data_IF_658615591837
#
_entry.id   IF_658615591837
#
_cell.length_a   1.000
_cell.length_b   1.000
_cell.length_c   1.000
_cell.angle_alpha   90.00
_cell.angle_beta   90.00
_cell.angle_gamma   90.00
#
_symmetry.space_group_name_H-M   'P 1'
#
loop_
_entity.id
_entity.type
_entity.pdbx_description
1 polymer ?
#
# COMPACT_ATOMS: atom_id res chain seq x y z
N UNK A 1 1.70 -50.41 14.94
CA UNK A 1 0.75 -49.12 14.74
C UNK A 1 0.48 -48.66 13.32
N UNK A 2 -1.08 -48.94 13.10
CA UNK A 2 -1.25 -48.31 11.73
C UNK A 2 -1.32 -47.34 10.99
N UNK A 3 -0.26 -47.24 9.62
CA UNK A 3 0.05 -46.26 8.74
C UNK A 3 -0.82 -45.07 8.53
N UNK A 4 -2.26 -45.70 8.43
CA UNK A 4 -2.96 -44.56 8.29
C UNK A 4 -3.10 -43.72 9.73
N UNK A 5 -3.17 -44.34 11.00
CA UNK A 5 -3.40 -43.35 11.99
C UNK A 5 -2.59 -42.77 12.56
N UNK A 6 -1.29 -43.12 11.91
CA UNK A 6 0.03 -42.12 12.49
C UNK A 6 -0.20 -41.04 11.60
N UNK A 7 -0.29 -41.17 10.22
CA UNK A 7 -0.81 -39.88 8.90
C UNK A 7 -1.77 -39.07 9.54
N UNK A 8 -2.99 -39.48 10.02
CA UNK A 8 -4.24 -38.91 10.67
C UNK A 8 -3.46 -37.92 11.88
N UNK A 9 -2.60 -38.58 12.96
CA UNK A 9 -2.41 -37.97 14.22
C UNK A 9 -1.29 -36.90 13.37
N UNK A 10 -0.76 -37.29 12.60
CA UNK A 10 0.42 -35.85 12.31
C UNK A 10 -0.53 -34.52 11.42
N UNK A 11 -1.37 -34.72 10.78
CA UNK A 11 -2.26 -34.09 10.17
C UNK A 11 -2.99 -33.07 10.87
N UNK A 12 -3.80 -33.90 12.20
CA UNK A 12 -4.37 -33.02 13.04
C UNK A 12 -3.38 -32.17 14.09
N UNK A 13 -2.45 -32.85 14.04
CA UNK A 13 -0.92 -31.93 14.92
C UNK A 13 -1.12 -30.69 14.08
N UNK A 14 -0.40 -30.53 12.67
CA UNK A 14 -0.06 -29.50 11.79
C UNK A 14 -1.30 -28.11 11.68
N UNK A 15 -2.79 -28.91 12.00
CA UNK A 15 -3.89 -28.08 11.62
C UNK A 15 -4.04 -27.53 13.06
N UNK A 16 -3.42 -28.29 14.22
CA UNK A 16 -3.81 -27.51 15.46
C UNK A 16 -1.83 -26.32 15.30
N UNK A 17 -1.30 -26.35 14.54
CA UNK A 17 -0.05 -25.56 14.63
C UNK A 17 -0.37 -24.18 14.08
N UNK A 18 -1.11 -25.31 12.58
CA UNK A 18 -1.20 -23.73 11.70
C UNK A 18 -2.30 -22.80 12.32
N UNK A 19 -2.99 -23.17 13.50
CA UNK A 19 -4.25 -22.15 13.74
C UNK A 19 -4.05 -21.73 14.89
N UNK A 20 -2.84 -22.09 15.71
CA UNK A 20 -2.04 -20.97 16.51
C UNK A 20 -1.44 -20.12 15.96
N UNK A 21 -0.32 -20.75 15.08
CA UNK A 21 0.26 -19.58 14.18
C UNK A 21 -0.77 -18.67 13.04
N UNK A 22 -1.56 -18.73 12.96
CA UNK A 22 -2.44 -17.84 12.21
C UNK A 22 -3.28 -16.61 13.11
N UNK A 23 -3.59 -17.49 14.47
CA UNK A 23 -3.78 -16.23 15.41
C UNK A 23 -2.60 -15.61 16.29
N UNK A 24 -0.72 -16.30 16.54
CA UNK A 24 0.01 -15.43 16.34
C UNK A 24 0.60 -14.48 15.18
N UNK A 25 0.01 -14.64 14.02
CA UNK A 25 0.43 -13.47 13.42
C UNK A 25 -0.45 -12.15 13.38
N UNK A 26 -1.61 -12.70 13.15
CA UNK A 26 -3.03 -11.67 13.41
C UNK A 26 -2.76 -10.67 14.58
N UNK A 27 -1.88 -11.08 15.59
CA UNK A 27 -1.58 -10.12 16.92
C UNK A 27 -0.34 -9.39 16.64
N UNK A 28 0.12 -9.59 15.52
CA UNK A 28 1.92 -8.92 15.35
C UNK A 28 1.93 -7.92 14.73
N UNK A 29 2.22 -6.82 15.06
CA UNK A 29 2.19 -5.47 13.95
C UNK A 29 3.38 -5.28 13.43
N UNK A 30 4.47 -6.17 13.39
CA UNK A 30 5.94 -5.89 13.26
C UNK A 30 6.37 -6.85 12.00
N UNK A 31 7.14 -6.70 11.05
CA UNK A 31 7.54 -7.59 9.86
C UNK A 31 8.33 -8.83 9.99
N UNK A 32 9.59 -7.95 11.44
CA UNK A 32 10.47 -8.91 11.53
C UNK A 32 9.70 -10.12 12.61
N UNK A 33 8.97 -9.40 13.61
CA UNK A 33 8.44 -10.73 14.30
C UNK A 33 7.59 -11.45 13.36
N UNK A 34 7.09 -11.13 12.36
CA UNK A 34 5.94 -11.99 11.67
C UNK A 34 6.90 -13.24 11.02
N UNK A 35 8.12 -12.51 10.68
CA UNK A 35 9.13 -13.56 10.03
C UNK A 35 9.92 -14.44 10.71
N UNK A 36 10.09 -14.26 12.40
CA UNK A 36 10.26 -14.87 13.13
C UNK A 36 9.76 -15.90 13.84
N UNK A 37 8.29 -15.79 13.51
CA UNK A 37 7.07 -16.32 14.06
C UNK A 37 7.32 -17.61 12.73
N UNK A 38 7.57 -17.08 11.74
CA UNK A 38 7.26 -17.88 10.52
C UNK A 38 8.33 -18.70 10.42
N UNK A 39 9.59 -18.31 10.68
CA UNK A 39 10.69 -18.95 10.85
C UNK A 39 10.86 -20.77 11.97
N UNK A 40 10.08 -19.78 12.89
CA UNK A 40 10.26 -20.35 14.13
C UNK A 40 9.06 -21.95 13.84
N UNK A 41 8.17 -21.71 12.82
CA UNK A 41 6.95 -22.64 12.78
C UNK A 41 7.58 -23.36 11.86
N UNK A 42 8.60 -22.94 10.84
CA UNK A 42 9.20 -23.61 9.91
C UNK A 42 10.06 -24.84 10.33
N UNK A 43 10.59 -24.18 11.35
CA UNK A 43 12.00 -25.15 11.97
C UNK A 43 11.60 -25.71 12.58
N UNK A 44 10.33 -25.88 13.46
CA UNK A 44 9.88 -27.26 13.86
C UNK A 44 9.15 -28.05 12.97
N UNK A 45 8.32 -28.14 11.87
CA UNK A 45 7.95 -28.68 10.66
C UNK A 45 9.59 -30.13 10.25
N UNK A 46 8.81 -31.08 10.59
CA UNK A 46 9.75 -32.63 10.44
C UNK A 46 10.19 -32.45 9.06
N UNK A 47 9.40 -32.21 8.27
CA UNK A 47 9.41 -32.16 6.43
C UNK A 47 10.82 -31.09 6.14
N UNK A 48 11.12 -29.90 7.40
CA UNK A 48 12.05 -28.61 6.70
C UNK A 48 12.95 -29.28 7.12
N UNK A 49 13.80 -29.02 6.30
CA UNK A 49 15.38 -29.85 6.40
C UNK A 49 16.28 -28.32 6.71
N UNK A 50 16.14 -27.01 6.08
CA UNK A 50 16.66 -25.67 6.43
C UNK A 50 15.74 -24.33 5.80
N UNK A 51 15.33 -23.94 6.13
CA UNK A 51 14.66 -21.74 5.86
C UNK A 51 16.12 -20.91 6.01
N UNK A 52 16.19 -20.15 4.78
CA UNK A 52 16.60 -19.37 5.12
C UNK A 52 15.75 -18.09 3.97
N UNK A 53 15.87 -16.83 5.35
CA UNK A 53 15.49 -15.65 4.65
C UNK A 53 16.56 -14.61 3.84
N UNK A 54 16.47 -14.13 2.71
CA UNK A 54 17.09 -13.31 1.81
C UNK A 54 16.79 -12.18 2.04
N UNK A 55 17.79 -10.86 2.35
CA UNK A 55 16.88 -9.59 2.06
C UNK A 55 17.70 -9.62 0.74
N UNK A 56 17.06 -8.77 0.03
CA UNK A 56 17.08 -7.71 -1.20
C UNK A 56 18.56 -7.33 -1.33
N UNK A 57 19.12 -8.14 -2.64
CA UNK A 57 20.67 -7.57 -2.66
C UNK A 57 22.03 -8.94 -1.95
N UNK A 58 21.72 -9.50 -1.03
CA UNK A 58 22.17 -10.79 -0.63
C UNK A 58 22.53 -11.64 -1.94
N UNK A 59 23.70 -12.32 -1.49
CA UNK A 59 24.14 -13.32 -2.89
C UNK A 59 23.65 -14.65 -2.67
N UNK A 60 22.11 -15.34 -3.29
CA UNK A 60 21.50 -16.17 -2.61
C UNK A 60 22.49 -18.09 -3.40
N UNK A 61 23.79 -17.90 -3.11
CA UNK A 61 24.72 -18.82 -3.42
C UNK A 61 24.79 -19.73 -2.45
N UNK A 62 24.59 -19.37 -1.35
CA UNK A 62 25.31 -20.40 0.05
C UNK A 62 24.29 -21.17 0.41
N UNK A 63 23.19 -21.57 -0.45
CA UNK A 63 22.16 -22.74 0.07
C UNK A 63 22.09 -23.35 -1.17
N UNK A 64 22.86 -23.19 -2.60
CA UNK A 64 22.31 -24.24 -3.52
C UNK A 64 20.75 -24.20 -4.32
N UNK A 65 20.11 -23.13 -3.46
CA UNK A 65 18.97 -22.89 -4.06
C UNK A 65 18.66 -21.71 -5.43
N UNK A 66 18.56 -22.43 -6.44
CA UNK A 66 18.68 -21.29 -7.73
C UNK A 66 17.02 -20.72 -7.84
N UNK A 67 16.97 -18.96 -7.69
CA UNK A 67 16.05 -18.37 -7.67
C UNK A 67 15.00 -18.41 -9.15
N UNK A 68 15.31 -18.80 -9.78
CA UNK A 68 14.58 -18.72 -11.32
C UNK A 68 14.12 -19.93 -11.29
N UNK A 69 13.30 -20.56 -10.56
CA UNK A 69 13.11 -21.87 -10.73
C UNK A 69 11.48 -22.09 -10.10
N UNK A 70 11.17 -21.27 -9.24
CA UNK A 70 10.29 -21.71 -7.56
C UNK A 70 9.48 -20.62 -7.27
N UNK A 71 8.60 -20.41 -8.59
CA UNK A 71 7.52 -19.31 -8.04
C UNK A 71 5.99 -19.98 -7.63
N UNK A 72 6.29 -21.34 -8.35
CA UNK A 72 4.78 -22.22 -7.76
C UNK A 72 5.41 -23.79 -7.34
N UNK A 73 5.35 -23.91 -5.93
CA UNK A 73 5.29 -25.17 -5.07
C UNK A 73 4.53 -25.95 -6.13
N UNK A 74 5.31 -26.76 -6.38
CA UNK A 74 4.63 -28.60 -6.80
C UNK A 74 4.75 -29.31 -6.07
N UNK A 75 4.42 -30.77 -6.25
CA UNK A 75 4.97 -31.64 -5.95
C UNK A 75 5.82 -32.48 -6.67
N UNK A 76 6.73 -33.07 -5.60
CA UNK A 76 7.91 -33.84 -6.06
C UNK A 76 9.13 -32.80 -6.18
N UNK A 77 8.85 -31.17 -5.69
CA UNK A 77 9.99 -30.93 -5.46
C UNK A 77 10.34 -31.02 -4.39
N UNK A 78 11.53 -30.52 -3.66
CA UNK A 78 12.15 -30.95 -2.69
C UNK A 78 12.78 -29.50 -1.85
N UNK A 79 12.54 -27.77 -2.62
CA UNK A 79 12.31 -26.68 -1.85
C UNK A 79 11.51 -26.15 -2.62
N UNK A 80 11.36 -24.88 -2.24
CA UNK A 80 10.39 -24.12 -2.70
C UNK A 80 10.92 -22.79 -1.95
N UNK A 81 10.38 -21.51 -2.94
CA UNK A 81 10.90 -20.10 -2.91
C UNK A 81 9.54 -19.13 -2.74
N UNK A 82 9.49 -18.23 -1.87
CA UNK A 82 8.18 -17.26 -1.47
C UNK A 82 9.19 -15.88 -1.50
N UNK A 83 8.25 -15.01 -1.93
CA UNK A 83 8.76 -13.84 -2.44
C UNK A 83 7.81 -13.43 -1.24
N UNK A 84 8.19 -12.69 0.24
CA UNK A 84 7.89 -12.24 1.29
C UNK A 84 7.13 -10.67 1.00
N UNK A 85 8.63 -9.62 0.22
CA UNK A 85 7.58 -8.43 -0.10
C UNK A 85 9.18 -8.20 -0.80
N UNK A 86 9.16 -6.34 -1.28
CA UNK A 86 9.92 -6.26 -2.13
C UNK A 86 11.69 -5.96 -1.34
N UNK A 87 11.75 -6.52 -0.75
CA UNK A 87 13.20 -6.51 0.09
C UNK A 87 13.29 -7.87 1.15
N UNK A 88 12.43 -8.71 1.02
CA UNK A 88 12.64 -10.27 1.42
C UNK A 88 12.25 -11.48 0.85
N UNK A 89 12.95 -12.32 0.43
CA UNK A 89 12.59 -13.83 -0.18
C UNK A 89 12.71 -14.69 1.08
N UNK A 90 12.05 -15.98 1.12
CA UNK A 90 12.16 -16.71 1.76
C UNK A 90 12.28 -18.19 1.06
N UNK A 91 13.45 -19.04 1.80
CA UNK A 91 13.21 -20.07 1.22
C UNK A 91 13.29 -21.39 1.93
N UNK A 92 12.73 -22.45 1.24
CA UNK A 92 12.64 -23.57 2.33
C UNK A 92 13.06 -24.50 1.43
N UNK A 93 14.38 -25.62 2.28
CA UNK A 93 14.46 -26.94 1.81
C UNK A 93 13.92 -28.24 2.79
N UNK A 94 13.09 -28.65 1.83
CA UNK A 94 12.83 -30.33 2.44
C UNK A 94 13.93 -31.36 2.63
N UNK A 95 13.54 -32.43 3.47
CA UNK A 95 14.27 -33.71 3.45
C UNK A 95 13.57 -34.51 3.09
N UNK A 96 12.78 -34.12 1.97
CA UNK A 96 11.63 -35.31 1.30
C UNK A 96 10.64 -34.40 -0.03
N UNK A 97 10.53 -35.01 -1.22
CA UNK A 97 9.82 -34.00 -1.68
C UNK A 97 8.37 -34.14 -1.71
N UNK A 98 8.18 -32.77 -2.11
CA UNK A 98 6.54 -32.18 -1.19
C UNK A 98 5.76 -33.82 -1.95
N UNK A 99 4.90 -33.97 -0.98
CA UNK A 99 3.28 -34.28 -1.17
C UNK A 99 2.46 -33.40 -1.80
N UNK A 100 1.06 -34.10 -2.31
CA UNK A 100 -0.37 -33.22 -2.99
C UNK A 100 -0.61 -32.85 -1.29
N UNK A 101 -0.47 -33.24 -0.03
CA UNK A 101 -0.98 -32.53 0.95
C UNK A 101 0.01 -31.53 1.31
N UNK A 102 1.00 -31.82 1.44
CA UNK A 102 2.16 -30.44 1.98
C UNK A 102 1.97 -29.38 0.76
N UNK A 103 2.04 -29.74 -0.44
CA UNK A 103 1.83 -28.50 -1.44
C UNK A 103 0.54 -27.82 -1.05
N UNK A 104 -0.65 -28.57 -0.75
CA UNK A 104 -1.31 -27.33 0.10
C UNK A 104 -1.26 -27.02 1.50
N UNK A 105 -0.56 -27.59 2.07
CA UNK A 105 -0.18 -26.99 3.53
C UNK A 105 0.69 -25.16 3.27
N UNK A 106 1.77 -25.54 2.61
CA UNK A 106 2.56 -24.54 2.27
C UNK A 106 2.41 -23.37 1.38
N UNK A 107 1.16 -23.83 0.63
CA UNK A 107 0.21 -22.54 -0.48
C UNK A 107 -0.14 -22.01 0.78
N UNK A 108 -1.45 -22.10 1.51
CA UNK A 108 -1.97 -21.90 2.63
C UNK A 108 -1.26 -21.09 3.78
N UNK A 109 -0.22 -21.30 3.93
CA UNK A 109 0.90 -20.53 4.73
C UNK A 109 1.42 -19.32 3.99
N UNK A 110 1.68 -19.70 2.81
CA UNK A 110 2.06 -18.58 2.26
C UNK A 110 0.71 -17.09 1.54
N UNK A 111 -0.06 -17.89 1.55
CA UNK A 111 -1.71 -17.34 1.36
C UNK A 111 -1.61 -16.23 2.99
N UNK A 112 -1.66 -16.79 4.06
CA UNK A 112 -1.71 -16.10 5.31
C UNK A 112 -0.84 -15.37 5.44
N UNK A 113 0.30 -15.26 4.78
CA UNK A 113 1.55 -14.39 4.91
C UNK A 113 1.13 -13.06 4.05
N UNK A 114 0.30 -13.23 3.25
CA UNK A 114 0.21 -12.21 1.82
C UNK A 114 -1.43 -11.83 2.33
N UNK A 115 -1.99 -12.24 3.12
CA UNK A 115 -3.09 -11.56 4.27
C UNK A 115 -2.77 -10.50 5.08
N UNK A 116 -2.01 -11.13 5.79
CA UNK A 116 -1.25 -9.85 6.68
C UNK A 116 -0.08 -9.10 6.26
N UNK A 117 0.12 -9.19 5.02
CA UNK A 117 0.97 -8.17 4.48
C UNK A 117 -0.02 -7.28 3.47
N UNK A 118 -0.83 -7.56 2.90
CA UNK A 118 -2.14 -6.95 2.46
C UNK A 118 -2.84 -5.59 3.37
N UNK A 119 -2.87 -6.64 4.92
CA UNK A 119 -3.11 -5.38 6.28
C UNK A 119 -1.71 -4.56 6.29
N UNK A 120 -0.80 -4.76 6.24
CA UNK A 120 0.47 -3.84 6.41
C UNK A 120 0.45 -2.92 5.49
N UNK A 121 0.34 -3.19 4.19
CA UNK A 121 0.68 -2.13 3.44
C UNK A 121 -0.35 -1.06 3.35
N UNK A 122 -1.28 -0.97 4.11
CA UNK A 122 -2.23 -0.28 4.71
C UNK A 122 -1.94 0.59 5.58
N UNK A 123 -1.27 -0.51 6.72
CA UNK A 123 -0.91 0.55 7.92
C UNK A 123 0.18 1.50 7.80
N UNK A 124 1.12 0.82 6.94
CA UNK A 124 2.43 1.73 6.75
C UNK A 124 2.49 2.52 5.58
N UNK A 125 1.23 2.81 4.82
CA UNK A 125 0.73 4.45 4.09
C UNK A 125 0.26 5.34 5.04
N UNK A 126 -0.34 4.90 6.45
CA UNK A 126 -1.00 5.88 7.53
C UNK A 126 -0.29 6.70 7.92
N UNK A 127 1.54 6.41 8.19
CA UNK A 127 1.85 7.85 8.66
C UNK A 127 2.57 8.79 7.54
N UNK A 128 2.73 8.32 6.20
CA UNK A 128 3.00 9.25 5.38
C UNK A 128 1.44 10.01 4.58
N UNK A 129 0.45 9.27 4.54
CA UNK A 129 -0.94 9.78 4.25
C UNK A 129 -1.33 10.63 5.27
N UNK A 130 -1.44 10.55 6.57
CA UNK A 130 -1.15 11.35 7.45
C UNK A 130 -0.76 12.45 8.21
N UNK A 131 0.65 12.49 7.43
CA UNK A 131 1.84 13.68 7.32
C UNK A 131 1.62 14.53 6.23
N UNK A 132 1.01 13.82 5.06
CA UNK A 132 0.45 14.34 3.52
C UNK A 132 -0.64 15.47 3.65
N UNK A 133 -1.69 14.38 4.50
CA UNK A 133 -2.99 15.50 5.03
C UNK A 133 -2.80 16.24 6.14
N UNK A 134 -1.82 15.97 7.24
CA UNK A 134 -1.33 17.24 7.98
C UNK A 134 -0.89 17.71 7.69
N UNK A 135 -0.53 18.05 6.47
CA UNK A 135 0.54 19.28 5.83
C UNK A 135 -0.18 20.61 5.35
N UNK A 136 -1.20 19.80 4.65
CA UNK A 136 -2.63 20.16 4.21
C UNK A 136 -3.79 21.09 5.23
N UNK A 137 -3.71 20.39 6.24
CA UNK A 137 -4.75 20.83 7.17
C UNK A 137 -4.09 21.59 7.84
N UNK A 138 -2.85 21.93 8.78
CA UNK A 138 -2.40 22.69 9.16
C UNK A 138 -2.47 23.95 8.59
N UNK A 139 -2.01 23.76 7.27
CA UNK A 139 -2.05 25.68 6.75
C UNK A 139 -3.63 25.67 6.28
N UNK A 140 -4.50 25.16 6.16
CA UNK A 140 -6.08 25.36 6.07
C UNK A 140 -6.32 27.13 6.04
N UNK A 141 -6.06 27.87 6.60
CA UNK A 141 -6.34 29.09 6.37
C UNK A 141 -5.73 30.39 5.52
N UNK A 142 -4.64 29.54 5.01
CA UNK A 142 -3.17 30.18 4.17
C UNK A 142 -3.08 29.76 3.06
N UNK A 143 -4.06 28.16 3.06
CA UNK A 143 -3.49 27.59 2.01
C UNK A 143 -4.41 27.96 0.25
N UNK A 144 -4.26 28.46 -0.97
CA UNK A 144 -4.82 28.70 -1.75
C UNK A 144 -5.57 27.74 -2.61
N UNK A 145 -4.38 26.80 -2.98
CA UNK A 145 -4.93 25.72 -3.80
C UNK A 145 -3.83 24.35 -3.86
N UNK A 146 -3.99 23.44 -4.58
CA UNK A 146 -3.21 21.95 -4.36
C UNK A 146 -3.42 21.67 -6.27
N UNK A 147 -2.38 21.80 -6.70
CA UNK A 147 -2.25 21.16 -8.43
C UNK A 147 -1.49 20.18 -8.19
N UNK A 148 -1.47 19.22 -8.97
CA UNK A 148 -1.19 18.00 -9.37
C UNK A 148 0.10 18.50 -10.86
N UNK A 149 1.70 17.75 -10.65
CA UNK A 149 2.38 18.33 -10.89
C UNK A 149 3.61 17.38 -11.15
N UNK A 150 4.16 16.60 -12.11
CA UNK A 150 4.92 15.55 -12.25
C UNK A 150 5.09 14.47 -11.42
N UNK A 151 3.70 13.95 -10.89
CA UNK A 151 3.51 12.80 -10.50
C UNK A 151 4.18 12.92 -8.75
N UNK A 152 3.82 14.33 -8.55
CA UNK A 152 3.21 14.56 -7.08
C UNK A 152 2.22 15.86 -6.85
N UNK A 153 1.65 15.86 -5.68
CA UNK A 153 0.79 16.96 -6.02
C UNK A 153 1.58 18.24 -4.97
N UNK A 154 1.50 19.24 -5.48
CA UNK A 154 2.08 20.82 -4.83
C UNK A 154 1.10 21.71 -3.94
N UNK A 155 1.03 21.84 -3.01
CA UNK A 155 0.59 22.77 -1.39
C UNK A 155 0.82 24.09 -1.98
N UNK A 156 0.34 25.27 -2.55
CA UNK A 156 0.29 26.27 -2.69
C UNK A 156 -0.48 27.42 -1.26
N UNK A 157 0.57 28.12 -0.91
CA UNK A 157 0.00 28.93 0.51
C UNK A 157 0.41 30.18 0.54
N UNK A 158 -0.09 30.92 1.39
CA UNK A 158 0.60 32.49 1.34
C UNK A 158 1.47 32.60 2.28
N UNK A 159 1.93 31.62 3.06
CA UNK A 159 3.27 31.08 4.14
C UNK A 159 4.77 30.65 3.49
N UNK A 160 4.26 30.19 2.21
CA UNK A 160 5.41 29.00 1.68
C UNK A 160 5.62 30.62 0.43
N UNK A 161 6.84 30.67 0.49
CA UNK A 161 7.65 31.03 -0.86
C UNK A 161 7.59 29.81 -2.14
N UNK A 162 7.74 28.47 -2.00
CA UNK A 162 7.81 27.84 -2.91
C UNK A 162 6.77 26.77 -2.44
N UNK A 163 6.44 26.07 -2.85
CA UNK A 163 5.24 25.20 -3.18
C UNK A 163 5.69 23.61 -2.35
N UNK A 164 4.98 23.70 -1.42
CA UNK A 164 5.05 21.97 -0.58
C UNK A 164 5.29 21.11 -1.40
N UNK A 165 5.74 20.07 -1.62
CA UNK A 165 5.15 18.97 -2.52
C UNK A 165 4.88 17.33 -1.86
N UNK A 166 3.89 17.15 -2.15
CA UNK A 166 3.18 15.62 -1.33
C UNK A 166 3.14 14.74 -2.26
N UNK A 167 3.18 13.47 -1.39
CA UNK A 167 2.77 12.23 -2.35
C UNK A 167 1.48 11.61 -2.77
N UNK A 168 0.35 12.10 -2.16
CA UNK A 168 -0.81 12.66 -2.07
C UNK A 168 -1.20 12.65 -3.74
N UNK A 169 -2.20 11.99 -3.85
CA UNK A 169 -3.00 12.34 -5.61
C UNK A 169 -4.19 13.28 -4.87
N UNK A 170 -4.74 13.83 -6.13
CA UNK A 170 -5.58 14.65 -5.99
C UNK A 170 -7.28 14.07 -5.80
N UNK A 171 -7.14 12.71 -6.49
CA UNK A 171 -8.77 11.96 -5.89
C UNK A 171 -8.59 11.62 -4.50
N UNK A 172 -7.24 11.12 -3.98
CA UNK A 172 -6.82 10.83 -2.59
C UNK A 172 -7.72 11.62 -1.53
N UNK A 173 -6.94 12.97 -1.68
CA UNK A 173 -7.38 14.37 -1.39
C UNK A 173 -8.24 14.73 -1.00
N UNK A 174 -9.04 14.42 -1.97
CA UNK A 174 -11.08 15.01 -2.17
C UNK A 174 -11.60 13.81 -0.96
N UNK A 175 -10.81 13.02 -0.68
CA UNK A 175 -11.66 12.15 0.23
C UNK A 175 -11.81 12.25 1.68
N UNK A 176 -11.01 13.25 1.84
CA UNK A 176 -10.43 13.85 3.18
C UNK A 176 -10.93 15.18 3.33
N UNK A 177 -11.05 15.85 2.60
CA UNK A 177 -11.25 17.20 2.73
C UNK A 177 -12.89 17.04 1.29
N UNK A 178 -14.29 18.08 2.17
CA UNK A 178 -14.85 18.57 1.66
C UNK A 178 -14.60 19.92 0.74
N UNK A 179 -15.86 19.98 -0.42
CA UNK A 179 -15.94 21.26 -1.12
C UNK A 179 -15.31 22.17 -0.89
N UNK A 180 -16.18 22.70 1.06
CA UNK A 180 -15.83 23.81 0.98
C UNK A 180 -14.86 23.95 1.68
N UNK A 181 -13.47 23.53 1.73
CA UNK A 181 -12.60 23.51 2.06
C UNK A 181 -11.35 23.11 0.84
N UNK A 182 -11.47 21.92 -0.01
CA UNK A 182 -11.23 21.86 -1.44
C UNK A 182 -11.97 21.57 -2.30
N UNK A 183 -11.85 22.66 -3.13
CA UNK A 183 -13.20 22.73 -4.69
C UNK A 183 -12.56 21.99 -5.66
N UNK A 184 -12.88 20.76 -6.41
CA UNK A 184 -11.86 20.15 -7.43
C UNK A 184 -12.73 21.14 -8.81
N UNK A 185 -12.11 21.89 -9.24
CA UNK A 185 -12.59 23.21 -10.45
C UNK A 185 -11.41 22.61 -11.61
N UNK A 186 -10.65 21.70 -11.47
CA UNK A 186 -10.04 21.19 -13.10
C UNK A 186 -9.46 20.10 -12.54
N UNK A 187 -9.23 19.36 -13.42
CA UNK A 187 -8.78 17.75 -13.15
C UNK A 187 -7.14 18.12 -12.43
N UNK A 188 -6.48 18.89 -12.69
CA UNK A 188 -5.13 18.97 -12.21
C UNK A 188 -4.98 20.14 -10.75
N UNK A 189 -6.40 20.69 -10.34
CA UNK A 189 -6.64 21.50 -9.39
C UNK A 189 -7.57 21.57 -8.15
N UNK A 190 -7.07 21.34 -6.81
CA UNK A 190 -8.02 21.48 -6.00
C UNK A 190 -8.05 23.08 -5.31
N UNK A 191 -8.91 24.12 -5.29
CA UNK A 191 -8.93 25.39 -4.95
C UNK A 191 -9.56 25.31 -3.39
N UNK A 192 -8.72 26.24 -2.71
CA UNK A 192 -9.88 26.42 -1.33
C UNK A 192 -10.76 27.94 -2.11
N UNK A 193 -11.89 27.65 -1.76
CA UNK A 193 -13.25 28.62 -2.02
C UNK A 193 -13.00 29.69 -1.50
N UNK A 194 -12.56 29.90 -0.51
CA UNK A 194 -12.63 31.07 0.47
C UNK A 194 -11.32 31.72 0.37
N UNK A 195 -10.73 31.78 -0.80
CA UNK A 195 -9.17 32.34 -1.41
C UNK A 195 -9.31 32.59 -2.90
N UNK A 196 -10.92 32.59 -3.25
CA UNK A 196 -10.71 33.23 -4.74
C UNK A 196 -11.71 34.14 -4.98
N UNK A 197 -11.02 35.29 -5.24
CA UNK A 197 -11.04 36.70 -5.53
C UNK A 197 -12.20 36.81 -6.69
N UNK A 198 -12.24 36.17 -7.70
CA UNK A 198 -13.01 36.56 -9.00
C UNK A 198 -12.87 35.06 -9.94
N UNK A 199 -13.44 35.31 -10.73
CA UNK A 199 -13.55 34.58 -11.95
C UNK A 199 -13.47 35.48 -13.30
N UNK A 200 -12.45 35.13 -14.30
CA UNK A 200 -12.40 35.90 -15.50
C UNK A 200 -12.43 35.38 -16.64
N UNK A 201 -12.81 35.35 -17.70
CA UNK A 201 -12.74 35.36 -19.09
C UNK A 201 -11.52 34.68 -19.41
N UNK A 202 -11.07 33.81 -20.30
CA UNK A 202 -9.93 33.39 -20.86
C UNK A 202 -10.53 33.46 -22.33
N UNK A 203 -10.57 34.02 -23.52
CA UNK A 203 -11.41 33.86 -24.66
C UNK A 203 -12.67 33.81 -24.65
N UNK A 204 -13.29 33.08 -25.66
CA UNK A 204 -14.90 32.85 -26.01
C UNK A 204 -15.92 32.03 -24.97
N UNK A 205 -14.47 31.00 -24.02
CA UNK A 205 -15.42 29.80 -23.67
C UNK A 205 -14.50 29.38 -21.99
N UNK A 206 -13.29 29.68 -22.09
CA UNK A 206 -12.57 29.71 -21.05
C UNK A 206 -13.16 30.60 -20.04
N UNK A 207 -12.51 30.12 -18.64
CA UNK A 207 -12.72 30.80 -17.54
C UNK A 207 -11.66 30.65 -16.00
N UNK A 208 -10.53 31.11 -16.09
CA UNK A 208 -9.65 30.96 -15.06
C UNK A 208 -10.37 31.69 -13.69
N UNK A 209 -10.05 31.28 -12.30
CA UNK A 209 -10.24 31.26 -11.05
C UNK A 209 -8.84 32.34 -10.91
N UNK A 210 -9.01 33.72 -10.19
CA UNK A 210 -8.04 34.30 -9.62
C UNK A 210 -7.83 34.30 -7.92
N UNK A 211 -6.58 34.09 -8.11
CA UNK A 211 -5.97 34.00 -6.28
C UNK A 211 -4.82 34.28 -6.01
N UNK A 212 -5.06 35.55 -5.65
CA UNK A 212 -3.73 36.46 -5.49
C UNK A 212 -2.89 36.66 -6.86
N UNK A 213 -1.71 36.25 -7.61
CA UNK A 213 -0.93 36.62 -8.30
C UNK A 213 -1.30 35.39 -8.69
N UNK A 214 -2.38 34.04 -9.04
CA UNK A 214 -2.28 33.25 -9.67
C UNK A 214 -3.56 33.11 -10.54
N UNK A 215 -3.47 32.69 -11.99
CA UNK A 215 -4.50 32.43 -12.39
C UNK A 215 -4.95 30.59 -12.42
N UNK A 216 -5.90 30.42 -12.16
CA UNK A 216 -6.26 28.62 -11.87
C UNK A 216 -7.34 28.44 -13.14
N UNK A 217 -6.87 27.12 -14.02
CA UNK A 217 -8.16 26.56 -14.82
C UNK A 217 -9.33 26.60 -14.22
N UNK A 218 -10.37 27.04 -14.77
CA UNK A 218 -12.10 26.08 -14.71
C UNK A 218 -11.86 25.34 -15.45
N UNK A 219 -12.79 24.32 -15.84
CA UNK A 219 -13.29 23.05 -16.64
C UNK A 219 -13.95 23.91 -17.15
N UNK A 220 -14.53 23.25 -17.97
CA UNK A 220 -16.05 23.25 -18.86
C UNK A 220 -16.94 22.21 -18.00
N UNK A 221 -16.63 21.44 -17.68
CA UNK A 221 -17.41 20.37 -16.92
C UNK A 221 -17.60 20.85 -15.54
N UNK A 222 -16.88 21.59 -15.09
CA UNK A 222 -17.29 22.10 -13.39
C UNK A 222 -17.86 23.67 -13.65
N UNK A 223 -17.82 24.32 -14.53
CA UNK A 223 -18.37 25.25 -14.71
C UNK A 223 -19.64 25.55 -14.24
N UNK A 224 -20.94 25.15 -15.04
CA UNK A 224 -22.19 24.86 -14.44
C UNK A 224 -22.59 24.88 -12.64
N UNK A 225 -22.06 23.89 -12.53
CA UNK A 225 -21.72 23.59 -11.07
C UNK A 225 -21.33 24.98 -9.82
N UNK A 226 -20.18 25.37 -10.47
CA UNK A 226 -19.12 26.18 -9.79
C UNK A 226 -19.83 27.53 -9.89
N UNK A 227 -20.45 28.03 -10.98
CA UNK A 227 -21.75 29.29 -11.07
C UNK A 227 -22.96 28.83 -10.22
N UNK A 228 -23.32 27.66 -10.37
CA UNK A 228 -24.70 27.57 -9.10
C UNK A 228 -23.98 27.61 -7.51
N UNK A 229 -22.72 27.62 -7.08
CA UNK A 229 -22.54 26.87 -5.97
C UNK A 229 -22.33 28.53 -4.97
N UNK A 230 -21.10 29.20 -6.30
CA UNK A 230 -20.27 30.26 -5.84
C UNK A 230 -20.66 31.36 -7.05
N UNK A 231 -21.75 32.13 -7.03
CA UNK A 231 -22.04 33.08 -8.12
C UNK A 231 -21.36 34.02 -7.78
N UNK A 232 -21.20 34.70 -6.75
CA UNK A 232 -20.46 35.61 -6.40
C UNK A 232 -18.78 35.79 -6.83
N UNK A 233 -18.54 34.96 -7.47
CA UNK A 233 -17.22 34.50 -8.37
C UNK A 233 -17.17 35.28 -9.59
N UNK A 234 -18.37 35.03 -10.34
CA UNK A 234 -18.47 35.83 -11.56
C UNK A 234 -19.50 37.05 -11.80
N UNK A 235 -19.41 37.71 -10.69
CA UNK A 235 -20.52 39.12 -10.59
C UNK A 235 -19.17 40.14 -10.96
#
# INVERSE_FOLDING_TARGET
MDKARVAELQLLHRIGLFAQFAQRLNTQHSLEQMLEITLSLLVQEEQVKGVALYQRGESIAQIGIVPHQLIDLAVGQDQAFFVIDADYSLAIAFHLPLSAADVVFYRSLNQQLALVRAQRYEWGRQPQLLSDLYSIASRRDKLRYVRADRGYCGIYAADLADPLYITLRLRAIRLYFDDSVLLQVHRSYLVNPRKVEKACKRGREGWLLQMGSDLIPLARQSLERVQGDFPQWFA
#
